data_IF_532317164505
#
_entry.id   IF_532317164505
#
_cell.length_a   1.000
_cell.length_b   1.000
_cell.length_c   1.000
_cell.angle_alpha   90.00
_cell.angle_beta   90.00
_cell.angle_gamma   90.00
#
_symmetry.space_group_name_H-M   'P 1'
#
loop_
_entity.id
_entity.type
_entity.pdbx_description
1 polymer ?
#
# COMPACT_ATOMS: atom_id res chain seq x y z
N UNK A 1 -20.13 8.51 -23.32
CA UNK A 1 -20.08 7.14 -22.00
C UNK A 1 -19.30 7.59 -20.62
N UNK A 2 -19.56 8.62 -19.79
CA UNK A 2 -18.80 9.20 -19.15
C UNK A 2 -18.37 7.79 -17.95
N UNK A 3 -17.26 7.50 -17.74
CA UNK A 3 -17.19 6.81 -16.77
C UNK A 3 -17.48 7.60 -15.69
N UNK A 4 -17.97 7.58 -14.51
CA UNK A 4 -17.55 7.93 -12.83
C UNK A 4 -16.88 6.92 -12.01
N UNK A 5 -15.73 8.21 -12.18
CA UNK A 5 -14.06 7.48 -11.75
C UNK A 5 -14.46 7.66 -9.88
N UNK A 6 -15.44 7.69 -9.51
CA UNK A 6 -15.88 7.88 -8.14
C UNK A 6 -15.15 6.61 -7.68
N UNK A 7 -14.16 6.57 -6.53
CA UNK A 7 -12.85 5.64 -6.11
C UNK A 7 -13.97 4.66 -5.42
N UNK A 8 -14.09 3.74 -5.55
CA UNK A 8 -14.97 2.63 -4.69
C UNK A 8 -14.56 2.47 -2.86
N UNK A 9 -12.98 2.54 -3.24
CA UNK A 9 -12.60 2.83 -1.86
C UNK A 9 -11.68 4.04 -1.56
N UNK A 10 -11.53 4.44 -0.11
CA UNK A 10 -10.96 5.46 -0.08
C UNK A 10 -9.66 5.14 0.28
N UNK A 11 -9.47 4.16 0.16
CA UNK A 11 -8.04 3.56 0.92
C UNK A 11 -7.88 1.62 0.56
N UNK A 12 -6.38 1.85 -0.20
CA UNK A 12 -6.62 0.02 -0.42
C UNK A 12 -5.34 -0.52 -0.34
N UNK A 13 -5.00 -1.73 -0.32
CA UNK A 13 -3.22 -2.07 0.02
C UNK A 13 -3.42 -3.10 -1.10
N UNK A 14 -2.33 -3.34 -1.70
CA UNK A 14 -1.90 -4.12 -2.47
C UNK A 14 -0.14 -4.71 -2.02
N UNK A 15 -0.53 -6.30 -2.27
CA UNK A 15 0.44 -6.88 -1.46
C UNK A 15 1.32 -7.97 -2.94
N UNK A 16 2.25 -7.30 -3.32
CA UNK A 16 3.33 -8.31 -4.54
C UNK A 16 4.14 -9.21 -3.88
N UNK A 17 3.76 -10.64 -3.76
CA UNK A 17 4.80 -11.31 -3.10
C UNK A 17 5.55 -12.12 -4.60
N UNK A 18 7.22 -11.45 -4.56
CA UNK A 18 7.91 -12.52 -5.47
C UNK A 18 9.19 -13.31 -4.93
N UNK A 19 8.83 -14.36 -4.65
CA UNK A 19 10.11 -15.15 -4.58
C UNK A 19 10.45 -14.86 -2.89
N UNK A 20 11.68 -14.12 -2.94
CA UNK A 20 12.27 -13.91 -1.36
C UNK A 20 11.93 -12.14 -0.98
N UNK A 21 11.32 -11.33 -1.61
CA UNK A 21 10.51 -9.88 -1.82
C UNK A 21 9.21 -9.87 -1.59
N UNK A 22 9.10 -9.04 -1.01
CA UNK A 22 7.65 -8.24 -0.35
C UNK A 22 7.58 -7.14 -0.50
N UNK A 23 6.67 -6.66 -2.06
CA UNK A 23 6.52 -5.26 -2.40
C UNK A 23 5.16 -4.77 -1.78
N UNK A 24 4.86 -3.70 -1.07
CA UNK A 24 3.83 -3.17 -0.66
C UNK A 24 3.45 -2.13 -1.13
N UNK A 25 2.24 -1.28 -1.62
CA UNK A 25 1.69 -0.82 -2.25
C UNK A 25 0.81 0.13 -1.57
N UNK A 26 0.53 0.94 -1.28
CA UNK A 26 -0.70 1.94 -0.40
C UNK A 26 -0.99 2.97 -1.00
N UNK A 27 -2.70 2.88 -1.55
CA UNK A 27 -3.03 4.29 -2.33
C UNK A 27 -4.67 4.54 -1.55
N UNK A 28 -4.33 5.47 -0.95
CA UNK A 28 -5.19 6.57 -0.08
C UNK A 28 -5.37 8.05 -0.51
N UNK A 29 -6.48 8.89 0.35
CA UNK A 29 -7.18 9.46 -0.16
C UNK A 29 -6.69 10.61 1.55
N UNK A 30 -5.66 10.97 1.03
CA UNK A 30 -5.14 12.14 1.90
C UNK A 30 -6.68 13.41 2.42
N UNK A 31 -6.33 14.00 3.48
CA UNK A 31 -7.45 14.92 3.98
C UNK A 31 -8.04 16.05 3.39
N UNK A 32 -7.14 16.29 1.98
CA UNK A 32 -7.06 17.09 1.31
C UNK A 32 -8.06 16.58 -0.02
N UNK A 33 -8.76 15.41 0.38
CA UNK A 33 -8.83 14.77 -1.10
C UNK A 33 -8.24 14.43 -2.11
N UNK A 34 -7.04 14.33 -1.77
CA UNK A 34 -5.83 14.29 -2.81
C UNK A 34 -5.31 12.63 -2.75
N UNK A 35 -5.21 12.26 -3.68
CA UNK A 35 -4.69 10.62 -4.19
C UNK A 35 -3.19 10.88 -3.45
N UNK A 36 -2.82 9.73 -2.93
CA UNK A 36 -1.35 9.53 -2.33
C UNK A 36 -0.99 7.96 -2.50
N UNK A 37 0.05 7.93 -2.59
CA UNK A 37 0.92 6.34 -2.78
C UNK A 37 1.83 6.53 -1.90
N UNK A 38 2.26 5.39 -1.36
CA UNK A 38 3.17 4.61 -0.42
C UNK A 38 3.67 3.80 -1.07
N UNK A 39 4.56 3.65 -1.56
CA UNK A 39 5.80 1.72 -1.48
C UNK A 39 6.74 1.39 -0.52
N UNK A 40 6.43 0.48 -0.10
CA UNK A 40 7.64 -0.23 0.51
C UNK A 40 8.25 -1.49 0.15
N UNK A 41 9.31 -1.71 0.35
CA UNK A 41 9.86 -3.02 0.05
C UNK A 41 10.46 -3.72 0.95
N UNK A 42 10.12 -5.09 1.41
CA UNK A 42 10.43 -5.80 2.37
C UNK A 42 11.23 -7.04 1.84
N UNK A 43 12.53 -7.38 2.76
CA UNK A 43 13.26 -9.01 1.95
C UNK A 43 11.87 -9.86 2.46
N UNK A 44 12.86 -11.66 2.40
CA UNK A 44 12.32 -12.61 2.46
C UNK A 44 12.35 -13.22 4.44
N UNK A 45 12.81 -12.51 4.88
CA UNK A 45 13.02 -13.21 6.75
C UNK A 45 11.79 -13.21 7.00
N UNK A 46 12.19 -13.68 8.35
CA UNK A 46 10.91 -13.65 9.25
C UNK A 46 10.83 -12.42 9.73
N UNK A 47 12.43 -11.56 10.43
CA UNK A 47 12.77 -10.40 10.52
C UNK A 47 12.06 -8.80 9.63
N UNK A 48 12.11 -9.26 8.35
CA UNK A 48 11.49 -8.00 7.31
C UNK A 48 10.00 -8.32 7.09
N UNK A 49 9.36 -9.61 7.60
CA UNK A 49 7.95 -9.67 7.73
C UNK A 49 7.18 -8.99 9.26
N UNK A 50 8.30 -9.23 10.25
CA UNK A 50 7.88 -7.84 11.55
C UNK A 50 8.21 -6.66 11.00
N UNK A 51 9.10 -6.18 10.46
CA UNK A 51 9.08 -4.66 10.27
C UNK A 51 8.32 -4.55 9.51
N UNK A 52 7.39 -5.22 8.69
CA UNK A 52 6.31 -4.38 7.54
C UNK A 52 5.04 -4.17 9.11
N UNK A 53 4.70 -5.40 9.69
CA UNK A 53 4.03 -5.26 10.68
C UNK A 53 4.39 -4.22 11.74
N UNK A 54 5.37 -3.97 12.09
CA UNK A 54 5.85 -2.41 13.18
C UNK A 54 5.83 -1.49 12.12
N UNK A 55 5.94 -1.67 11.14
CA UNK A 55 6.18 -0.20 10.28
C UNK A 55 4.78 0.61 10.30
N UNK A 56 5.34 1.66 10.95
CA UNK A 56 4.30 3.07 10.74
C UNK A 56 3.93 3.28 9.42
N UNK A 57 2.69 3.11 8.97
CA UNK A 57 2.26 3.29 7.87
C UNK A 57 1.16 4.14 7.94
N UNK A 58 1.60 5.26 7.07
CA UNK A 58 0.52 6.59 7.87
C UNK A 58 -0.38 6.44 6.21
N UNK A 59 -1.72 5.63 6.50
CA UNK A 59 -3.13 5.87 5.41
C UNK A 59 -4.26 5.64 6.53
#
# INVERSE_FOLDING_TARGET
>A
MSWNSNPIHRCVAALDVHQAKLTVCVLYEDEAGKPRMELREFGSFKRDRKAMVESDWRW
#
